data_IF_008949313859
#
_entry.id   IF_008949313859
#
_cell.length_a   1.000
_cell.length_b   1.000
_cell.length_c   1.000
_cell.angle_alpha   90.00
_cell.angle_beta   90.00
_cell.angle_gamma   90.00
#
_symmetry.space_group_name_H-M   'P 1'
#
loop_
_entity.id
_entity.type
_entity.pdbx_description
1 polymer ?
#
# COMPACT_ATOMS: atom_id res chain seq x y z
N UNK A 1 5.62 0.74 37.52
CA UNK A 1 4.80 -0.43 37.45
C UNK A 1 3.31 -0.45 36.77
N UNK A 2 2.92 -0.03 36.14
CA UNK A 2 1.10 -0.25 35.76
C UNK A 2 0.44 -1.28 35.09
N UNK A 3 -0.42 -2.03 35.71
CA UNK A 3 -0.50 -3.36 35.31
C UNK A 3 -1.46 -3.04 34.02
N UNK A 4 -1.21 -3.67 32.91
CA UNK A 4 -2.14 -3.81 31.81
C UNK A 4 -3.29 -4.61 32.07
N UNK A 5 -4.82 -4.40 32.77
CA UNK A 5 -5.39 -5.10 33.01
C UNK A 5 -5.99 -5.38 31.42
N UNK A 6 -6.16 -6.61 31.43
CA UNK A 6 -6.25 -7.71 30.17
C UNK A 6 -7.77 -7.33 29.57
N UNK A 7 -7.78 -7.11 28.28
CA UNK A 7 -9.04 -7.68 27.48
C UNK A 7 -9.45 -8.67 27.62
N UNK A 8 -10.46 -8.90 28.29
CA UNK A 8 -10.82 -11.01 28.82
C UNK A 8 -11.88 -10.61 28.14
N UNK A 9 -11.71 -11.23 26.29
CA UNK A 9 -12.78 -11.03 25.71
C UNK A 9 -12.59 -11.40 24.05
N UNK A 10 -11.13 -11.53 24.23
CA UNK A 10 -10.63 -11.93 22.93
C UNK A 10 -10.99 -13.39 22.69
N UNK A 11 -12.06 -14.02 21.47
CA UNK A 11 -12.45 -15.18 21.21
C UNK A 11 -11.32 -15.30 20.22
N UNK A 12 -10.33 -16.53 19.94
CA UNK A 12 -10.20 -16.82 18.99
C UNK A 12 -10.60 -18.27 18.29
N UNK A 13 -11.65 -18.16 17.25
CA UNK A 13 -12.44 -19.24 16.79
C UNK A 13 -11.96 -19.96 15.71
N UNK A 14 -12.63 -21.07 15.13
CA UNK A 14 -12.19 -21.76 13.99
C UNK A 14 -13.02 -20.82 12.70
N UNK A 15 -12.75 -21.19 11.53
CA UNK A 15 -13.79 -20.29 10.60
C UNK A 15 -15.15 -20.76 10.45
N UNK A 16 -15.34 -21.95 10.78
CA UNK A 16 -16.69 -22.40 11.23
C UNK A 16 -17.91 -21.79 12.09
N UNK A 17 -17.01 -21.60 12.73
CA UNK A 17 -17.69 -20.45 14.21
C UNK A 17 -17.61 -19.56 13.85
N UNK A 18 -16.73 -19.12 13.38
CA UNK A 18 -16.97 -16.84 12.62
C UNK A 18 -18.34 -16.96 11.68
N UNK A 19 -18.23 -17.74 10.61
CA UNK A 19 -19.09 -18.45 10.02
C UNK A 19 -20.51 -18.25 10.16
N UNK A 20 -21.04 -18.98 11.43
CA UNK A 20 -22.06 -19.04 11.91
C UNK A 20 -22.32 -17.38 13.02
N UNK A 21 -21.05 -17.30 14.28
CA UNK A 21 -21.35 -15.77 14.37
C UNK A 21 -21.69 -14.46 13.88
N UNK A 22 -21.56 -14.56 12.46
CA UNK A 22 -21.56 -13.50 11.30
C UNK A 22 -23.03 -13.83 10.90
N UNK A 23 -23.68 -15.35 10.51
CA UNK A 23 -25.62 -15.48 10.56
C UNK A 23 -25.92 -14.95 11.32
N UNK A 24 -25.76 -15.31 13.20
CA UNK A 24 -26.52 -15.00 13.87
C UNK A 24 -26.75 -13.27 14.16
N UNK A 25 -25.69 -12.43 13.93
CA UNK A 25 -25.56 -11.10 13.54
C UNK A 25 -26.72 -10.70 12.63
N UNK A 26 -26.66 -11.52 11.71
CA UNK A 26 -27.46 -11.07 10.31
C UNK A 26 -28.84 -11.10 10.48
N UNK A 27 -28.79 -12.15 11.47
CA UNK A 27 -30.03 -12.69 12.18
C UNK A 27 -30.74 -11.42 12.91
N UNK A 28 -30.31 -11.02 13.66
CA UNK A 28 -30.27 -9.98 14.47
C UNK A 28 -30.89 -8.77 13.92
N UNK A 29 -29.62 -8.22 13.03
CA UNK A 29 -29.98 -7.09 12.34
C UNK A 29 -31.45 -7.06 11.13
N UNK A 30 -32.14 -8.19 10.48
CA UNK A 30 -33.00 -8.35 10.03
C UNK A 30 -34.12 -8.45 11.19
N UNK A 31 -34.16 -9.13 12.26
CA UNK A 31 -35.21 -8.64 13.22
C UNK A 31 -35.27 -7.17 13.91
N UNK A 32 -33.96 -6.64 13.75
CA UNK A 32 -34.20 -5.10 14.14
C UNK A 32 -34.96 -4.24 13.52
N UNK A 33 -34.44 -4.39 11.91
CA UNK A 33 -35.07 -3.87 10.99
C UNK A 33 -37.05 -3.88 10.98
N UNK A 34 -37.64 -4.27 11.33
CA UNK A 34 -38.71 -5.12 11.22
C UNK A 34 -39.55 -4.86 12.95
N UNK A 35 -38.64 -4.67 13.79
CA UNK A 35 -38.72 -4.40 15.24
C UNK A 35 -39.29 -3.08 15.62
N UNK A 36 -40.67 -2.67 16.23
CA UNK A 36 -40.59 -1.69 16.92
C UNK A 36 -39.56 -0.83 17.36
N UNK A 37 -39.59 0.46 16.99
CA UNK A 37 -38.61 1.46 17.58
C UNK A 37 -38.38 1.08 19.37
N UNK A 38 -38.96 0.59 20.05
CA UNK A 38 -38.65 0.13 21.34
C UNK A 38 -37.71 -0.72 21.72
N UNK A 39 -37.76 -1.55 20.88
CA UNK A 39 -37.03 -3.00 20.45
C UNK A 39 -35.81 -3.04 19.95
N UNK A 40 -36.34 -2.43 18.92
CA UNK A 40 -34.93 -1.64 17.64
C UNK A 40 -33.36 -1.76 18.35
N UNK A 41 -33.17 -0.92 19.35
CA UNK A 41 -32.09 -0.51 20.11
C UNK A 41 -31.29 -1.58 20.52
N UNK A 42 -31.90 -2.52 21.22
CA UNK A 42 -31.50 -3.59 22.30
C UNK A 42 -31.23 -4.46 21.05
N UNK A 43 -31.77 -4.70 20.17
CA UNK A 43 -31.41 -6.18 19.01
C UNK A 43 -30.29 -5.71 18.17
N UNK A 44 -30.42 -4.25 17.80
CA UNK A 44 -28.71 -3.21 17.69
C UNK A 44 -27.77 -3.74 18.20
N UNK A 45 -27.78 -3.62 20.01
CA UNK A 45 -26.66 -3.83 20.23
C UNK A 45 -26.09 -5.16 20.27
N UNK A 46 -27.26 -5.82 20.24
CA UNK A 46 -26.80 -7.38 20.72
C UNK A 46 -25.92 -7.97 19.02
N UNK A 47 -26.61 -7.12 18.15
CA UNK A 47 -25.45 -7.40 16.54
C UNK A 47 -23.91 -6.97 17.15
N UNK A 48 -24.12 -5.37 17.37
CA UNK A 48 -22.95 -5.58 17.68
C UNK A 48 -21.76 -5.78 18.73
N UNK A 49 -21.95 -6.27 19.88
CA UNK A 49 -21.93 -7.31 20.29
C UNK A 49 -21.65 -8.12 19.72
N UNK A 50 -22.35 -9.03 18.95
CA UNK A 50 -21.70 -10.49 18.24
C UNK A 50 -21.00 -10.11 16.96
N UNK A 51 -21.04 -8.88 16.41
CA UNK A 51 -19.42 -8.85 15.60
C UNK A 51 -18.20 -8.41 16.11
N UNK A 52 -18.09 -7.62 17.37
CA UNK A 52 -16.98 -7.43 18.30
C UNK A 52 -16.56 -8.84 19.22
N UNK A 53 -16.80 -9.89 19.43
CA UNK A 53 -16.74 -11.22 20.20
C UNK A 53 -15.50 -11.77 19.40
N UNK A 54 -15.57 -11.73 18.13
CA UNK A 54 -14.53 -12.22 17.01
C UNK A 54 -13.16 -11.52 16.92
N UNK A 55 -11.97 -12.10 17.63
CA UNK A 55 -11.20 -10.89 17.07
C UNK A 55 -10.01 -11.50 16.50
N UNK A 56 -10.10 -13.07 16.32
CA UNK A 56 -9.32 -14.15 15.81
C UNK A 56 -9.92 -15.33 14.95
N UNK A 57 -9.28 -15.45 14.05
CA UNK A 57 -9.99 -16.86 13.43
C UNK A 57 -8.71 -17.67 13.36
N UNK A 58 -8.61 -18.84 13.58
CA UNK A 58 -7.88 -20.24 13.25
C UNK A 58 -8.24 -20.48 12.47
N UNK A 59 -7.69 -20.61 11.30
CA UNK A 59 -7.26 -21.29 10.17
C UNK A 59 -6.74 -23.16 9.90
N UNK A 60 -7.54 -24.24 9.35
CA UNK A 60 -7.30 -25.07 9.35
C UNK A 60 -5.28 -25.77 8.89
N UNK A 61 -4.51 -24.74 8.93
CA UNK A 61 -3.05 -25.00 8.80
C UNK A 61 -2.58 -24.57 10.42
N UNK A 62 -3.46 -24.17 11.18
CA UNK A 62 -3.16 -23.53 12.57
C UNK A 62 -2.75 -22.56 12.68
N UNK A 63 -2.56 -21.38 11.20
CA UNK A 63 -2.28 -20.05 11.19
C UNK A 63 -3.65 -19.51 12.09
N UNK A 64 -3.22 -18.45 12.28
CA UNK A 64 -4.11 -17.21 13.41
C UNK A 64 -3.99 -15.92 12.75
N UNK A 65 -5.22 -15.83 11.99
CA UNK A 65 -5.72 -14.21 11.13
C UNK A 65 -6.43 -13.35 12.33
N UNK A 66 -5.70 -12.44 12.52
CA UNK A 66 -6.39 -11.12 12.98
C UNK A 66 -7.92 -10.54 12.32
N UNK A 67 -8.73 -10.59 12.98
CA UNK A 67 -10.04 -9.88 12.84
C UNK A 67 -10.81 -8.75 13.42
N UNK A 68 -11.52 -7.86 12.56
CA UNK A 68 -11.45 -6.59 13.33
C UNK A 68 -13.24 -5.98 12.36
N UNK A 69 -13.94 -6.77 12.84
CA UNK A 69 -15.32 -6.69 12.70
C UNK A 69 -16.11 -5.20 12.88
N UNK A 70 -15.09 -4.23 14.24
CA UNK A 70 -15.53 -3.34 14.65
C UNK A 70 -15.89 -1.78 13.60
N UNK A 71 -15.16 -2.06 12.44
CA UNK A 71 -16.17 -1.54 11.10
C UNK A 71 -17.29 -0.97 11.25
N UNK A 72 -17.82 -2.75 10.94
CA UNK A 72 -19.02 -2.92 11.05
C UNK A 72 -20.39 -2.92 11.97
N UNK A 73 -19.63 -2.99 12.84
CA UNK A 73 -20.44 -2.92 14.48
C UNK A 73 -20.59 -1.17 14.52
N UNK A 74 -19.83 -0.69 14.40
CA UNK A 74 -20.06 1.37 14.49
C UNK A 74 -21.26 1.64 13.07
N UNK A 75 -21.13 0.97 12.23
CA UNK A 75 -21.92 1.44 11.16
C UNK A 75 -23.40 0.92 11.64
N UNK A 76 -24.09 0.16 12.56
CA UNK A 76 -25.36 -0.82 12.76
C UNK A 76 -25.74 0.75 14.00
N UNK A 77 -26.73 1.49 13.38
CA UNK A 77 -27.39 2.43 13.89
C UNK A 77 -29.20 1.72 13.99
N UNK A 78 -29.94 2.69 14.79
CA UNK A 78 -31.29 2.34 14.74
C UNK A 78 -32.51 2.38 13.56
N UNK A 79 -31.54 3.43 12.33
CA UNK A 79 -32.35 3.85 11.16
C UNK A 79 -32.14 2.15 10.42
N UNK A 80 -33.23 2.56 9.66
CA UNK A 80 -33.40 1.47 8.93
C UNK A 80 -32.73 0.98 7.41
N UNK A 81 -32.34 2.38 6.75
CA UNK A 81 -31.24 2.79 6.09
C UNK A 81 -29.66 1.93 6.61
N UNK A 82 -29.35 2.13 7.47
CA UNK A 82 -28.19 1.91 8.40
C UNK A 82 -28.56 0.22 8.33
N UNK A 83 -29.50 -0.04 8.94
CA UNK A 83 -29.70 -1.42 8.48
C UNK A 83 -29.50 -2.46 7.67
N UNK A 84 -29.93 -1.93 6.61
CA UNK A 84 -29.80 -2.46 5.11
C UNK A 84 -28.78 -2.51 4.83
N UNK A 85 -27.87 -1.73 4.44
CA UNK A 85 -26.38 -1.38 4.52
C UNK A 85 -25.31 -2.24 5.60
N UNK A 86 -25.83 -2.51 7.13
CA UNK A 86 -24.99 -3.54 7.62
C UNK A 86 -25.77 -5.13 7.28
N UNK A 87 -26.44 -5.06 6.47
CA UNK A 87 -27.18 -6.82 6.13
C UNK A 87 -26.05 -6.65 5.09
N UNK A 88 -25.96 -5.82 4.05
CA UNK A 88 -24.98 -5.86 2.78
C UNK A 88 -23.59 -6.09 3.11
N UNK A 89 -23.07 -5.59 4.32
CA UNK A 89 -21.80 -6.00 4.78
C UNK A 89 -21.75 -6.84 5.28
N UNK A 90 -22.54 -7.72 6.15
CA UNK A 90 -22.48 -8.61 7.16
C UNK A 90 -22.75 -9.42 6.03
N UNK A 91 -23.62 -9.70 4.40
CA UNK A 91 -23.68 -10.95 3.60
C UNK A 91 -22.56 -10.87 2.65
N UNK A 92 -21.66 -9.79 2.21
CA UNK A 92 -20.37 -9.67 2.04
C UNK A 92 -19.20 -10.80 2.84
N UNK A 93 -18.69 -10.02 4.36
CA UNK A 93 -18.11 -10.94 4.93
C UNK A 93 -18.73 -12.68 4.89
N UNK A 94 -19.96 -12.89 5.02
CA UNK A 94 -20.14 -14.36 4.88
C UNK A 94 -20.29 -14.82 3.41
N UNK A 95 -19.73 -14.16 2.52
CA UNK A 95 -19.83 -14.79 1.36
C UNK A 95 -18.02 -14.72 0.89
N UNK A 96 -17.32 -13.90 1.83
CA UNK A 96 -15.53 -14.06 1.65
C UNK A 96 -15.40 -15.61 2.62
N UNK A 97 -15.84 -15.50 4.03
CA UNK A 97 -15.78 -16.76 4.65
C UNK A 97 -16.10 -18.04 3.65
N UNK A 98 -17.46 -17.88 3.03
CA UNK A 98 -17.66 -19.11 2.20
C UNK A 98 -16.93 -19.57 1.34
N UNK A 99 -16.00 -18.45 0.59
CA UNK A 99 -15.17 -18.90 -0.22
C UNK A 99 -13.90 -19.03 -0.08
N UNK A 100 -13.70 -18.96 1.24
CA UNK A 100 -11.93 -19.01 2.12
C UNK A 100 -12.67 -20.84 2.26
N UNK A 101 -13.38 -21.29 2.95
CA UNK A 101 -14.49 -22.49 2.81
C UNK A 101 -13.88 -23.40 1.67
N UNK A 102 -14.66 -22.74 0.84
CA UNK A 102 -14.64 -23.60 -0.68
C UNK A 102 -14.11 -22.82 -1.56
N UNK A 103 -12.55 -22.69 -1.85
CA UNK A 103 -11.96 -22.16 -2.80
C UNK A 103 -12.07 -22.57 -4.46
N UNK A 104 -12.47 -21.49 -5.24
CA UNK A 104 -12.86 -21.66 -6.30
C UNK A 104 -11.60 -22.25 -7.34
N UNK A 105 -10.64 -22.39 -6.68
CA UNK A 105 -9.52 -23.06 -7.78
C UNK A 105 -8.20 -23.80 -6.58
N UNK A 106 -7.54 -24.62 -7.22
CA UNK A 106 -6.69 -25.58 -6.54
C UNK A 106 -5.73 -24.36 -5.13
N UNK A 107 -5.67 -24.40 -4.13
CA UNK A 107 -4.74 -23.88 -3.30
C UNK A 107 -3.50 -24.02 -3.25
N UNK A 108 -3.06 -25.15 -3.81
CA UNK A 108 -1.72 -25.64 -3.78
C UNK A 108 -1.22 -25.68 -4.94
N UNK A 109 -2.10 -25.91 -6.16
CA UNK A 109 -1.48 -25.58 -7.48
C UNK A 109 -1.11 -23.55 -7.58
N UNK A 110 -1.80 -23.01 -6.88
CA UNK A 110 -2.20 -21.35 -6.75
C UNK A 110 -0.98 -21.02 -5.93
N UNK A 111 -0.52 -21.43 -4.63
CA UNK A 111 0.44 -21.72 -3.80
C UNK A 111 1.71 -21.98 -4.32
N UNK A 112 1.96 -22.97 -5.21
CA UNK A 112 3.00 -23.49 -6.00
C UNK A 112 3.72 -22.11 -7.31
N UNK A 113 2.45 -21.84 -7.85
CA UNK A 113 2.71 -20.53 -8.74
C UNK A 113 3.43 -19.28 -7.93
N UNK A 114 2.65 -18.80 -6.50
CA UNK A 114 3.43 -17.66 -5.87
C UNK A 114 4.42 -18.06 -5.55
N UNK A 115 4.98 -19.07 -4.90
CA UNK A 115 6.47 -19.90 -4.27
C UNK A 115 7.32 -19.55 -6.17
N UNK A 116 6.91 -20.03 -7.22
CA UNK A 116 7.46 -19.64 -8.09
C UNK A 116 8.30 -18.36 -8.66
N UNK A 117 6.77 -17.15 -8.40
CA UNK A 117 6.91 -16.03 -8.35
C UNK A 117 8.19 -15.43 -7.35
N UNK A 118 8.23 -15.84 -5.95
CA UNK A 118 8.77 -15.18 -4.94
C UNK A 118 9.92 -15.81 -5.03
N UNK A 119 10.61 -16.94 -5.63
CA UNK A 119 11.87 -17.82 -5.87
C UNK A 119 12.27 -17.13 -7.19
N UNK A 120 11.49 -16.39 -8.36
CA UNK A 120 11.98 -15.74 -9.19
C UNK A 120 12.15 -14.16 -9.06
N UNK A 121 11.31 -13.69 -8.26
CA UNK A 121 11.95 -12.63 -7.63
C UNK A 121 12.96 -12.29 -6.33
N UNK A 122 13.80 -13.04 -5.79
CA UNK A 122 14.37 -13.70 -4.75
C UNK A 122 16.06 -13.93 -5.86
N UNK A 123 15.61 -14.23 -6.94
CA UNK A 123 16.90 -14.34 -7.57
C UNK A 123 16.89 -13.11 -8.73
N UNK A 124 15.97 -12.50 -8.80
CA UNK A 124 16.18 -10.85 -9.39
C UNK A 124 16.60 -10.25 -8.29
N UNK A 125 16.45 -9.85 -7.00
CA UNK A 125 16.76 -9.08 -5.75
C UNK A 125 17.62 -9.74 -4.99
N UNK A 126 18.83 -10.05 -6.15
CA UNK A 126 19.90 -10.54 -5.40
C UNK A 126 20.42 -10.23 -3.74
N UNK A 127 20.80 -10.99 -2.97
CA UNK A 127 21.13 -10.89 -1.88
C UNK A 127 22.45 -10.28 -2.02
N UNK A 128 22.89 -10.65 -3.44
CA UNK A 128 24.39 -10.29 -3.42
C UNK A 128 24.54 -8.33 -3.42
N UNK A 129 23.95 -7.80 -3.69
CA UNK A 129 23.83 -6.40 -3.92
C UNK A 129 24.05 -5.67 -2.60
N UNK A 130 22.97 -6.07 -1.80
CA UNK A 130 22.75 -5.76 -0.26
C UNK A 130 24.31 -6.14 0.42
N UNK A 131 25.03 -7.25 0.06
CA UNK A 131 26.32 -7.86 1.09
C UNK A 131 27.08 -6.67 0.40
N UNK A 132 27.08 -6.83 -1.59
CA UNK A 132 28.09 -6.04 -1.78
C UNK A 132 28.09 -4.34 -1.80
N UNK A 133 27.09 -3.89 -1.07
CA UNK A 133 26.99 -2.71 -0.99
C UNK A 133 27.21 -1.96 0.49
N UNK A 134 27.07 -3.45 1.37
CA UNK A 134 27.50 -3.20 2.78
C UNK A 134 28.86 -3.47 2.78
N UNK A 135 29.51 -4.07 1.69
CA UNK A 135 30.76 -4.39 1.69
C UNK A 135 31.60 -3.25 0.94
N UNK A 136 30.93 -2.55 0.04
CA UNK A 136 31.65 -1.22 -0.45
C UNK A 136 31.79 0.01 0.70
N UNK A 137 30.30 -0.12 1.65
CA UNK A 137 30.33 0.88 2.07
C UNK A 137 31.27 0.64 3.74
N UNK A 138 31.87 -0.62 3.83
CA UNK A 138 32.54 -0.87 5.12
C UNK A 138 34.01 -0.45 4.27
N UNK A 139 34.16 -0.87 3.32
CA UNK A 139 35.55 -0.84 2.74
C UNK A 139 35.86 1.18 2.89
N UNK A 140 34.76 1.49 2.63
CA UNK A 140 34.85 3.14 2.78
C UNK A 140 34.95 3.98 3.95
N UNK A 141 34.32 3.28 4.69
CA UNK A 141 34.68 3.38 6.62
C UNK A 141 35.77 2.81 6.88
N UNK A 142 36.21 1.96 6.50
CA UNK A 142 37.43 0.97 6.71
C UNK A 142 38.53 1.27 6.21
N UNK A 143 39.01 2.45 4.87
CA UNK A 143 40.13 2.09 4.37
C UNK A 143 41.17 1.51 5.30
N UNK A 144 42.33 0.50 4.17
CA UNK A 144 42.97 -0.19 5.24
C UNK A 144 43.82 0.64 6.43
N UNK A 145 44.11 0.63 7.40
CA UNK A 145 43.68 1.25 8.38
C UNK A 145 45.72 0.16 8.58
N UNK A 146 46.71 0.60 8.23
CA UNK A 146 48.36 0.56 8.11
C UNK A 146 48.95 1.72 9.46
N UNK A 147 47.92 2.09 9.98
CA UNK A 147 48.05 3.61 10.85
C UNK A 147 47.96 3.34 12.26
N UNK A 148 49.08 3.06 13.31
CA UNK A 148 49.53 2.91 14.38
C UNK A 148 48.46 3.93 15.27
N UNK A 149 47.66 3.60 15.41
CA UNK A 149 46.86 4.69 16.72
C UNK A 149 47.02 4.28 17.98
N UNK A 150 47.48 5.96 17.97
CA UNK A 150 47.97 6.57 19.79
C UNK A 150 46.85 5.96 20.90
N UNK A 151 47.68 5.29 21.90
CA UNK A 151 46.48 5.69 23.17
C UNK A 151 45.84 5.93 23.18
N UNK A 152 44.79 6.43 23.57
CA UNK A 152 43.55 7.79 23.47
C UNK A 152 42.27 7.39 22.89
N UNK A 153 42.97 7.26 21.40
CA UNK A 153 42.34 7.26 20.00
C UNK A 153 40.83 6.00 20.09
N UNK A 154 40.38 4.91 20.94
CA UNK A 154 39.87 4.40 20.86
C UNK A 154 38.82 4.23 21.21
N UNK A 155 38.27 5.30 22.22
CA UNK A 155 37.31 5.72 22.84
C UNK A 155 36.15 6.62 21.70
N UNK A 156 36.81 7.51 20.68
CA UNK A 156 36.23 7.90 19.95
C UNK A 156 35.92 6.84 18.79
N UNK A 157 36.77 6.68 18.19
CA UNK A 157 36.80 5.24 17.46
C UNK A 157 35.42 4.38 17.54
N UNK A 158 35.37 3.92 19.16
CA UNK A 158 33.83 3.45 19.18
C UNK A 158 32.25 4.08 18.94
N UNK A 159 32.85 5.33 19.61
CA UNK A 159 31.28 6.29 19.77
C UNK A 159 31.19 6.70 18.01
N UNK A 160 32.15 6.71 17.21
CA UNK A 160 31.70 7.01 15.85
C UNK A 160 31.39 5.87 14.96
N UNK A 161 31.33 4.79 15.78
CA UNK A 161 31.14 3.24 14.73
C UNK A 161 30.00 2.96 15.73
N UNK A 162 29.55 3.28 16.74
CA UNK A 162 28.61 3.38 17.50
C UNK A 162 27.65 3.92 16.94
N UNK A 163 28.05 5.61 16.92
CA UNK A 163 26.79 6.51 15.99
C UNK A 163 26.81 5.99 14.77
N UNK A 164 27.26 5.46 13.85
CA UNK A 164 27.20 5.03 12.47
C UNK A 164 26.49 3.80 12.57
N UNK A 165 26.36 2.82 13.67
CA UNK A 165 25.54 1.66 13.47
C UNK A 165 24.21 2.15 14.10
N UNK A 166 24.13 3.10 15.19
CA UNK A 166 22.51 3.72 15.21
C UNK A 166 21.96 3.88 13.97
N UNK A 167 22.75 5.06 13.51
CA UNK A 167 22.16 5.71 12.05
C UNK A 167 21.56 4.63 11.28
N UNK A 168 22.28 3.71 10.78
CA UNK A 168 21.97 2.11 10.04
C UNK A 168 20.64 1.52 10.32
N UNK A 169 20.65 1.33 11.69
CA UNK A 169 19.42 0.48 12.72
C UNK A 169 18.08 1.93 12.49
N UNK A 170 18.51 2.58 12.56
CA UNK A 170 17.03 3.72 12.44
C UNK A 170 17.09 3.95 10.85
N UNK A 171 18.01 4.41 9.87
CA UNK A 171 17.68 3.52 8.39
C UNK A 171 16.87 2.64 8.15
N UNK A 172 17.01 1.74 8.72
CA UNK A 172 16.22 0.57 8.48
C UNK A 172 15.05 0.27 9.21
N UNK A 173 15.01 1.11 10.35
CA UNK A 173 13.61 1.30 10.84
C UNK A 173 12.85 1.85 10.00
N UNK A 174 13.35 2.89 9.81
CA UNK A 174 12.41 4.16 9.05
C UNK A 174 11.90 3.24 7.83
N UNK A 175 12.99 2.68 6.95
CA UNK A 175 12.44 1.86 5.75
C UNK A 175 11.18 0.75 6.21
N UNK A 176 11.49 -0.36 6.84
CA UNK A 176 10.56 -1.03 7.49
C UNK A 176 8.95 -0.67 7.94
N UNK A 177 9.08 0.85 8.66
CA UNK A 177 7.83 1.26 8.82
C UNK A 177 7.33 1.96 7.84
N UNK A 178 8.03 2.54 7.13
CA UNK A 178 7.41 3.23 5.51
C UNK A 178 6.32 1.77 4.60
N UNK A 179 7.27 0.70 4.91
CA UNK A 179 6.38 -0.08 4.05
C UNK A 179 5.13 -0.88 4.71
N UNK A 180 5.47 -1.11 6.34
CA UNK A 180 3.96 -1.65 7.03
C UNK A 180 2.86 0.14 6.99
N UNK A 181 3.53 1.57 7.23
CA UNK A 181 2.01 2.35 7.32
C UNK A 181 1.85 2.40 5.82
N UNK A 182 2.36 1.72 4.88
CA UNK A 182 1.89 1.71 3.04
C UNK A 182 1.00 0.86 3.12
N UNK A 183 0.28 -0.08 4.17
CA UNK A 183 -0.24 -1.50 4.26
C UNK A 183 -1.38 -1.17 4.79
N UNK A 184 -1.58 -0.54 6.50
CA UNK A 184 -2.55 -0.41 7.62
C UNK A 184 -3.39 1.26 7.87
N UNK A 185 -3.14 1.75 7.39
CA UNK A 185 -3.67 3.01 8.06
C UNK A 185 -4.01 3.86 7.03
N UNK A 186 -4.25 3.75 5.63
CA UNK A 186 -4.41 5.13 4.60
C UNK A 186 -6.42 5.20 4.17
N UNK A 187 -6.51 6.41 5.71
CA UNK A 187 -7.49 7.05 4.88
C UNK A 187 -7.58 7.73 3.61
N UNK A 188 -8.46 7.07 2.58
CA UNK A 188 -8.20 7.12 0.81
C UNK A 188 -8.18 8.45 0.41
N UNK A 189 -8.98 9.23 1.31
CA UNK A 189 -8.81 11.32 0.70
C UNK A 189 -7.34 11.35 0.41
N UNK A 190 -6.95 11.71 1.75
CA UNK A 190 -5.70 12.40 1.60
C UNK A 190 -4.15 11.63 1.59
N UNK A 191 -4.11 10.45 1.42
CA UNK A 191 -2.98 9.83 0.32
C UNK A 191 -3.14 9.51 -0.54
N UNK A 192 -4.56 10.04 -1.98
CA UNK A 192 -4.52 9.64 -2.77
C UNK A 192 -4.15 11.07 -3.27
N UNK A 193 -4.56 11.77 -2.52
CA UNK A 193 -4.23 13.79 -3.08
C UNK A 193 -2.81 13.32 -3.19
N UNK A 194 -1.74 13.13 -1.62
CA UNK A 194 -0.52 13.13 -1.26
C UNK A 194 0.08 12.51 -2.98
N UNK A 195 -0.06 11.18 -3.27
CA UNK A 195 0.41 10.55 -4.28
C UNK A 195 0.03 10.96 -5.78
N UNK A 196 -0.99 11.39 -6.08
CA UNK A 196 -1.27 12.56 -6.56
C UNK A 196 -0.76 13.91 -6.86
N UNK A 197 0.06 14.16 -6.22
CA UNK A 197 1.11 15.45 -6.28
C UNK A 197 2.56 15.19 -7.13
N UNK A 198 2.64 16.40 -7.88
CA UNK A 198 3.59 16.58 -8.48
C UNK A 198 4.98 15.91 -8.39
N UNK A 199 5.22 16.50 -6.92
CA UNK A 199 6.45 16.16 -6.16
C UNK A 199 6.92 14.78 -5.71
N UNK A 200 5.90 13.87 -5.54
CA UNK A 200 5.93 12.53 -5.50
C UNK A 200 6.31 11.78 -6.34
N UNK A 201 5.58 12.55 -7.93
CA UNK A 201 5.83 11.57 -8.92
C UNK A 201 7.29 11.60 -10.13
N UNK A 202 7.48 13.31 -9.48
CA UNK A 202 9.12 13.26 -9.67
C UNK A 202 10.38 12.46 -9.10
N UNK A 203 9.67 12.23 -7.61
CA UNK A 203 10.61 11.47 -6.61
C UNK A 203 10.11 9.72 -7.21
N UNK A 204 9.19 9.35 -7.71
CA UNK A 204 9.06 8.10 -8.47
C UNK A 204 9.73 8.00 -9.66
N UNK A 205 9.73 8.66 -10.29
CA UNK A 205 10.24 9.02 -11.29
C UNK A 205 11.78 8.90 -11.64
N UNK A 206 12.07 9.42 -10.69
CA UNK A 206 13.78 9.49 -10.25
C UNK A 206 14.18 8.03 -9.51
N UNK A 207 13.59 7.78 -8.63
CA UNK A 207 13.57 6.50 -8.44
C UNK A 207 13.77 5.28 -9.54
N UNK A 208 13.00 5.16 -10.04
CA UNK A 208 12.71 4.37 -11.24
C UNK A 208 13.88 4.38 -12.07
N UNK A 209 14.20 5.37 -12.69
CA UNK A 209 15.23 5.41 -13.68
C UNK A 209 16.36 5.38 -13.11
N UNK A 210 16.60 5.59 -11.88
CA UNK A 210 17.86 4.58 -10.86
C UNK A 210 18.08 3.17 -10.86
N UNK A 211 16.32 2.76 -10.58
CA UNK A 211 16.53 1.48 -10.42
C UNK A 211 16.50 0.28 -11.90
N UNK A 212 16.90 1.10 -12.92
CA UNK A 212 16.91 0.57 -14.18
C UNK A 212 15.51 -0.44 -15.05
N UNK A 213 13.96 0.44 -14.23
CA UNK A 213 13.03 0.52 -14.98
C UNK A 213 12.41 1.79 -15.71
N UNK A 214 12.93 1.50 -16.84
CA UNK A 214 12.55 2.54 -17.81
C UNK A 214 11.08 2.96 -17.83
N UNK A 215 10.30 1.41 -18.03
CA UNK A 215 8.96 2.09 -18.29
C UNK A 215 8.00 2.89 -17.01
N UNK A 216 8.49 2.59 -15.65
CA UNK A 216 7.90 3.29 -15.13
C UNK A 216 8.54 4.32 -14.63
N UNK A 217 9.98 4.32 -14.69
CA UNK A 217 10.49 6.32 -14.69
C UNK A 217 9.05 6.90 -15.61
N UNK A 218 8.92 6.64 -17.02
CA UNK A 218 8.77 7.07 -18.04
C UNK A 218 6.97 7.82 -17.49
N UNK A 219 5.80 6.23 -16.95
CA UNK A 219 4.88 6.68 -16.56
C UNK A 219 4.95 7.86 -15.43
N UNK A 220 5.70 7.39 -14.76
CA UNK A 220 5.72 8.82 -13.59
C UNK A 220 6.31 10.00 -14.23
N UNK A 221 6.96 10.33 -15.01
CA UNK A 221 7.55 11.52 -15.94
C UNK A 221 6.78 12.05 -16.42
N UNK A 222 5.07 11.24 -16.79
CA UNK A 222 4.16 11.35 -17.64
C UNK A 222 3.21 12.52 -16.50
N UNK A 223 3.09 11.51 -15.39
CA UNK A 223 1.94 11.65 -14.16
C UNK A 223 2.67 13.20 -13.81
N UNK A 224 3.89 13.32 -13.69
CA UNK A 224 4.36 14.74 -12.62
C UNK A 224 4.20 16.16 -13.86
N UNK A 225 4.28 15.54 -15.24
CA UNK A 225 3.97 16.91 -15.99
C UNK A 225 2.49 17.23 -16.08
N UNK A 226 1.33 16.38 -15.79
CA UNK A 226 0.13 16.59 -16.06
C UNK A 226 -0.66 17.58 -14.89
N UNK A 227 0.54 16.53 -13.71
CA UNK A 227 -0.26 16.90 -12.19
C UNK A 227 0.56 18.39 -12.02
N UNK A 228 1.83 18.45 -12.29
CA UNK A 228 2.57 20.40 -11.52
C UNK A 228 1.39 21.08 -13.02
N UNK A 229 1.16 20.79 -13.91
CA UNK A 229 0.03 21.89 -15.07
C UNK A 229 -1.17 22.00 -14.28
N UNK A 230 -1.54 21.12 -13.38
CA UNK A 230 -2.94 21.35 -12.89
C UNK A 230 -2.69 22.36 -11.51
N UNK A 231 -2.00 22.03 -10.58
CA UNK A 231 -1.25 22.49 -9.22
C UNK A 231 -1.26 24.02 -10.10
N UNK A 232 -0.45 24.25 -10.96
CA UNK A 232 -0.05 25.10 -11.40
C UNK A 232 -1.37 26.24 -12.00
N UNK A 233 -2.57 25.54 -12.04
CA UNK A 233 -4.08 25.84 -12.40
C UNK A 233 -3.85 25.97 -14.26
N UNK A 234 -2.85 25.47 -14.74
CA UNK A 234 -2.63 25.95 -16.18
C UNK A 234 -3.49 24.83 -17.01
N UNK A 235 -3.82 23.62 -16.33
CA UNK A 235 -5.18 23.09 -17.08
C UNK A 235 -5.99 22.30 -15.51
N UNK A 236 -7.26 21.69 -15.95
CA UNK A 236 -7.42 21.45 -15.21
C UNK A 236 -8.00 19.72 -15.55
N UNK A 237 -7.17 18.87 -14.76
CA UNK A 237 -7.08 17.57 -15.01
C UNK A 237 -8.03 16.86 -13.57
N UNK A 238 -8.50 15.99 -14.19
CA UNK A 238 -9.59 14.80 -13.81
C UNK A 238 -8.99 13.93 -14.10
N UNK A 239 -8.85 12.71 -13.11
CA UNK A 239 -8.37 11.20 -13.91
C UNK A 239 -9.49 10.36 -14.08
N UNK A 240 -10.65 10.89 -14.68
CA UNK A 240 -11.65 10.11 -15.81
C UNK A 240 -11.02 10.79 -17.19
N UNK A 241 -10.49 11.65 -17.78
CA UNK A 241 -9.88 12.34 -18.68
C UNK A 241 -8.87 10.77 -19.85
N UNK A 242 -9.51 10.82 -21.04
CA UNK A 242 -8.97 10.64 -21.86
C UNK A 242 -7.35 11.09 -22.14
N UNK A 243 -6.44 10.68 -22.51
CA UNK A 243 -5.46 11.51 -23.02
C UNK A 243 -5.77 12.29 -24.30
N UNK A 244 -6.53 12.24 -24.85
CA UNK A 244 -7.19 12.98 -26.10
C UNK A 244 -8.13 14.49 -25.90
N UNK A 245 -8.90 14.19 -24.40
CA UNK A 245 -9.63 15.01 -23.91
C UNK A 245 -8.84 16.04 -23.18
N UNK A 246 -7.28 15.51 -22.82
CA UNK A 246 -6.55 16.28 -22.25
C UNK A 246 -5.73 16.72 -23.03
N UNK A 247 -5.42 16.80 -24.21
CA UNK A 247 -4.71 17.41 -25.04
C UNK A 247 -5.72 19.16 -26.07
N UNK A 248 -6.96 18.20 -25.67
CA UNK A 248 -8.35 19.17 -26.61
C UNK A 248 -8.11 20.25 -25.34
N UNK A 249 -8.09 20.20 -23.79
CA UNK A 249 -7.85 21.08 -22.62
C UNK A 249 -6.72 21.93 -22.85
N UNK A 250 -5.36 21.00 -22.65
CA UNK A 250 -4.38 21.82 -23.43
C UNK A 250 -3.86 22.76 -24.60
N UNK A 251 -4.75 22.54 -25.17
CA UNK A 251 -4.99 23.07 -26.49
C UNK A 251 -4.39 24.54 -26.71
N UNK A 252 -4.39 25.57 -25.48
CA UNK A 252 -4.30 26.95 -25.36
C UNK A 252 -3.08 27.06 -24.63
N UNK A 253 -2.72 26.07 -24.48
CA UNK A 253 -0.74 26.61 -23.87
C UNK A 253 0.18 25.93 -24.71
N UNK A 254 1.10 26.96 -24.63
CA UNK A 254 2.54 26.99 -25.41
C UNK A 254 3.24 25.34 -25.73
N UNK A 255 3.07 24.93 -24.62
CA UNK A 255 3.37 23.38 -24.69
C UNK A 255 3.05 22.19 -25.03
N UNK A 256 2.17 22.48 -25.58
CA UNK A 256 0.99 21.50 -25.90
C UNK A 256 1.42 20.17 -26.71
N UNK A 257 2.45 20.94 -27.98
CA UNK A 257 2.97 20.23 -28.93
C UNK A 257 4.02 18.85 -28.06
N UNK A 258 5.20 19.50 -27.03
CA UNK A 258 5.56 18.90 -25.77
C UNK A 258 5.18 18.06 -25.29
N UNK A 259 3.98 18.37 -24.29
CA UNK A 259 3.14 17.40 -24.03
C UNK A 259 2.61 16.33 -24.66
N UNK A 260 2.06 16.33 -25.99
CA UNK A 260 1.77 15.66 -26.81
C UNK A 260 2.75 14.17 -27.28
N UNK A 261 3.78 14.69 -27.62
CA UNK A 261 4.77 14.13 -27.60
C UNK A 261 5.40 13.32 -26.43
N UNK A 262 5.10 13.89 -25.05
CA UNK A 262 5.58 12.84 -23.89
C UNK A 262 4.37 11.94 -23.64
N UNK A 263 2.88 12.26 -24.03
CA UNK A 263 1.72 11.54 -24.09
C UNK A 263 1.98 10.39 -25.08
N UNK A 264 2.46 10.87 -26.44
CA UNK A 264 2.74 9.71 -28.09
C UNK A 264 4.15 8.66 -27.24
N UNK A 265 4.99 8.89 -26.44
CA UNK A 265 5.95 8.07 -26.13
C UNK A 265 5.37 7.24 -24.74
N UNK A 266 4.44 7.83 -23.46
CA UNK A 266 3.86 6.98 -22.68
C UNK A 266 2.56 6.21 -23.72
N UNK A 267 2.44 6.22 -24.17
CA UNK A 267 1.36 5.37 -24.63
C UNK A 267 2.13 3.88 -25.07
N UNK A 268 3.31 4.24 -26.07
CA UNK A 268 3.66 3.45 -27.07
C UNK A 268 4.55 2.48 -25.74
N UNK A 269 4.76 3.00 -24.40
CA UNK A 269 5.51 2.86 -23.88
C UNK A 269 5.00 1.77 -22.31
N UNK A 270 3.68 2.17 -22.68
CA UNK A 270 2.94 1.54 -21.86
C UNK A 270 1.53 0.17 -22.02
N UNK A 271 1.12 0.64 -23.28
CA UNK A 271 0.46 -0.29 -24.13
C UNK A 271 1.13 -0.83 -25.18
N UNK A 272 2.57 -0.44 -26.18
CA UNK A 272 2.97 -1.38 -26.91
C UNK A 272 3.63 -2.74 -26.74
N UNK A 273 3.73 -3.12 -27.61
CA UNK A 273 4.54 -4.59 -27.63
C UNK A 273 5.73 -4.53 -27.20
N UNK A 274 6.72 -3.36 -27.35
CA UNK A 274 8.08 -3.27 -27.23
C UNK A 274 8.45 -2.67 -25.55
N UNK A 275 9.19 -2.76 -25.13
CA UNK A 275 9.35 -2.52 -23.67
C UNK A 275 10.18 -1.41 -24.06
N UNK A 276 9.98 -0.34 -22.94
CA UNK A 276 10.81 1.05 -22.95
C UNK A 276 12.08 0.86 -22.68
N UNK A 277 13.04 1.73 -23.20
CA UNK A 277 14.54 1.79 -22.91
C UNK A 277 14.79 2.98 -22.02
N UNK A 278 15.84 2.88 -21.56
CA UNK A 278 16.44 3.90 -21.15
C UNK A 278 16.71 5.47 -22.10
N UNK A 279 16.90 5.19 -23.15
CA UNK A 279 17.03 6.45 -24.03
C UNK A 279 15.32 7.06 -23.81
N UNK A 280 14.66 6.54 -24.43
CA UNK A 280 12.80 7.05 -23.97
C UNK A 280 12.16 7.43 -23.06
N UNK A 281 13.10 6.95 -21.51
CA UNK A 281 13.16 7.51 -20.45
C UNK A 281 13.32 8.70 -19.94
N UNK A 282 15.05 8.92 -20.63
CA UNK A 282 15.61 10.19 -20.08
C UNK A 282 14.85 11.12 -21.80
N UNK A 283 14.54 10.75 -22.32
CA UNK A 283 13.79 11.95 -23.54
C UNK A 283 12.51 12.18 -22.75
N UNK A 284 11.91 11.55 -22.03
CA UNK A 284 10.42 11.47 -21.09
C UNK A 284 11.26 12.40 -20.50
N UNK A 285 11.72 12.24 -19.90
CA UNK A 285 12.32 13.58 -18.49
C UNK A 285 12.68 14.64 -19.34
N UNK A 286 13.22 15.02 -20.28
CA UNK A 286 13.35 15.98 -21.11
C UNK A 286 12.29 16.89 -21.56
N UNK A 287 10.81 15.87 -21.84
CA UNK A 287 9.90 16.58 -22.45
C UNK A 287 8.86 16.93 -21.05
N UNK A 288 8.97 16.19 -20.04
CA UNK A 288 8.73 16.19 -18.80
C UNK A 288 8.65 17.88 -18.00
N UNK A 289 10.33 18.20 -18.34
CA UNK A 289 10.84 19.47 -17.32
C UNK A 289 10.45 20.05 -18.64
N UNK A 290 10.00 20.38 -20.20
CA UNK A 290 10.14 21.53 -20.82
C UNK A 290 8.29 21.47 -20.98
N UNK A 291 7.96 20.52 -20.71
CA UNK A 291 6.12 20.53 -20.67
C UNK A 291 5.64 21.19 -19.15
N UNK A 292 6.65 21.78 -18.13
CA UNK A 292 6.34 22.52 -16.78
C UNK A 292 7.03 23.50 -17.15
N UNK A 293 7.93 23.89 -18.00
CA UNK A 293 8.47 25.22 -17.30
C UNK A 293 8.10 26.34 -17.86
#
# INVERSE_FOLDING_TARGET
MVATAGITNADTVDLAAYRSRLRDARTLVLQARVATDSQRPALVERARTALLQTTAIRTANGTVIGVDDSRVARRLTTSTTTLDVGVADIDQLVAIVDRAANPPFDVAQANARLADFAVAETARSGSNDFFSAIGALLARLFPSSDARLPPGSVELTLTIAGAGLLVVVLAILIRGVRERIRRETVQPSAHAEAAASAAVQLAAAQHAAQSGDPRTALHAFYRYAILTLAERRMLRYEPSLTDRELLERASSLPQVDTLRELISLHDRAWFGLKGATVEEADHARALAERAVA
#
